data_IF_335048627466
#
_entry.id   IF_335048627466
#
_cell.length_a   1.000
_cell.length_b   1.000
_cell.length_c   1.000
_cell.angle_alpha   90.00
_cell.angle_beta   90.00
_cell.angle_gamma   90.00
#
_symmetry.space_group_name_H-M   'P 1'
#
loop_
_entity.id
_entity.type
_entity.pdbx_description
1 polymer ?
#
# COMPACT_ATOMS: atom_id res chain seq x y z
N UNK A 1 -21.86 1.57 55.75
CA UNK A 1 -20.79 1.13 55.30
C UNK A 1 -22.06 1.11 53.32
N UNK A 2 -21.58 1.84 52.85
CA UNK A 2 -22.50 1.48 51.52
C UNK A 2 -21.97 0.68 50.71
N UNK A 3 -23.16 -0.77 50.55
CA UNK A 3 -22.86 -2.22 49.83
C UNK A 3 -22.97 -1.67 48.14
N UNK A 4 -21.92 -1.48 47.96
CA UNK A 4 -21.39 -1.39 46.15
C UNK A 4 -21.79 -2.44 45.71
N UNK A 5 -22.97 -2.45 45.04
CA UNK A 5 -23.86 -3.67 44.10
C UNK A 5 -23.16 -3.01 42.77
N UNK A 6 -22.41 -3.49 41.91
CA UNK A 6 -22.41 -3.06 40.77
C UNK A 6 -23.29 -4.07 39.72
N UNK A 7 -23.84 -3.42 39.00
CA UNK A 7 -24.68 -4.08 37.88
C UNK A 7 -23.73 -4.46 36.97
N UNK A 8 -23.57 -5.13 36.77
CA UNK A 8 -22.38 -5.91 35.94
C UNK A 8 -23.22 -6.86 34.44
N UNK A 9 -23.39 -6.41 33.90
CA UNK A 9 -24.23 -7.21 32.65
C UNK A 9 -23.82 -7.20 31.28
N UNK A 10 -22.31 -6.19 31.39
CA UNK A 10 -21.64 -6.63 30.30
C UNK A 10 -21.29 -7.94 29.68
N UNK A 11 -21.54 -7.78 28.17
CA UNK A 11 -20.89 -9.39 27.62
C UNK A 11 -19.82 -9.26 26.73
N UNK A 12 -18.86 -10.05 26.44
CA UNK A 12 -17.53 -9.80 25.89
C UNK A 12 -17.93 -10.93 24.06
N UNK A 13 -17.33 -10.26 23.25
CA UNK A 13 -17.05 -11.23 21.93
C UNK A 13 -15.73 -11.63 21.61
N UNK A 14 -15.60 -12.67 21.61
CA UNK A 14 -13.92 -13.39 21.12
C UNK A 14 -13.97 -14.29 19.92
N UNK A 15 -13.29 -13.11 18.84
CA UNK A 15 -13.60 -13.44 17.44
C UNK A 15 -12.28 -14.39 17.35
N UNK A 16 -12.38 -15.83 16.84
CA UNK A 16 -11.65 -16.92 16.30
C UNK A 16 -11.52 -16.86 15.17
N UNK A 17 -10.45 -16.80 14.20
CA UNK A 17 -10.32 -17.41 12.66
C UNK A 17 -11.21 -18.81 12.55
N UNK A 18 -10.66 -19.71 12.94
CA UNK A 18 -11.08 -21.37 12.84
C UNK A 18 -11.13 -21.59 14.51
N UNK A 19 -11.89 -22.79 14.66
CA UNK A 19 -12.20 -23.37 16.02
C UNK A 19 -10.88 -23.92 16.55
N UNK A 20 -9.83 -24.47 15.69
CA UNK A 20 -8.47 -24.68 16.39
C UNK A 20 -7.58 -23.88 16.63
N UNK A 21 -8.11 -22.43 16.80
CA UNK A 21 -7.39 -21.68 17.38
C UNK A 21 -7.94 -21.14 18.42
N UNK A 22 -8.98 -21.78 19.15
CA UNK A 22 -9.51 -21.42 20.34
C UNK A 22 -8.83 -22.34 21.43
N UNK A 23 -8.41 -21.51 22.75
CA UNK A 23 -7.39 -21.65 23.50
C UNK A 23 -8.23 -22.92 24.72
N UNK A 24 -7.97 -24.31 24.45
CA UNK A 24 -8.77 -25.53 24.95
C UNK A 24 -7.92 -25.38 26.38
N UNK A 25 -7.20 -24.96 27.02
CA UNK A 25 -6.63 -24.35 28.13
C UNK A 25 -6.91 -23.62 28.93
N UNK A 26 -8.08 -23.44 29.54
CA UNK A 26 -8.40 -22.37 30.20
C UNK A 26 -8.86 -22.50 31.53
N UNK A 27 -8.20 -21.60 32.31
CA UNK A 27 -8.57 -21.70 34.09
C UNK A 27 -10.31 -21.44 34.69
N UNK A 28 -10.24 -22.26 35.54
CA UNK A 28 -11.76 -22.17 36.35
C UNK A 28 -12.48 -20.83 36.11
N UNK A 29 -11.66 -19.21 35.96
CA UNK A 29 -12.26 -18.18 36.01
C UNK A 29 -12.80 -17.60 34.56
N UNK A 30 -11.69 -18.41 33.64
CA UNK A 30 -11.94 -17.96 32.40
C UNK A 30 -13.69 -19.00 32.14
N UNK A 31 -13.34 -20.33 32.72
CA UNK A 31 -14.53 -21.24 32.02
C UNK A 31 -15.89 -21.06 32.88
N UNK A 32 -15.76 -20.44 34.12
CA UNK A 32 -16.84 -19.21 34.63
C UNK A 32 -17.68 -18.47 33.45
N UNK A 33 -16.76 -17.46 32.93
CA UNK A 33 -17.10 -16.56 32.41
C UNK A 33 -17.82 -16.83 30.88
N UNK A 34 -17.41 -18.06 29.93
CA UNK A 34 -17.99 -18.89 28.46
C UNK A 34 -18.98 -19.31 30.01
N UNK A 35 -18.88 -20.56 30.53
CA UNK A 35 -20.58 -20.87 31.09
C UNK A 35 -21.53 -20.28 31.22
N UNK A 36 -21.17 -18.79 31.64
CA UNK A 36 -22.15 -18.14 32.34
C UNK A 36 -22.67 -17.06 31.12
N UNK A 37 -22.42 -17.67 29.78
CA UNK A 37 -22.25 -16.30 28.68
C UNK A 37 -21.95 -14.82 28.43
N UNK A 38 -21.22 -14.83 29.55
CA UNK A 38 -20.48 -13.62 29.02
C UNK A 38 -19.47 -13.38 28.49
N UNK A 39 -18.97 -14.53 28.24
CA UNK A 39 -17.79 -14.70 26.44
C UNK A 39 -18.60 -15.32 25.52
N UNK A 40 -18.44 -14.93 24.57
CA UNK A 40 -19.13 -15.34 23.51
C UNK A 40 -18.31 -15.92 22.15
N UNK A 41 -17.75 -17.04 22.15
CA UNK A 41 -16.76 -17.19 20.99
C UNK A 41 -17.18 -17.26 19.72
N UNK A 42 -17.04 -16.48 18.36
CA UNK A 42 -17.76 -16.30 17.72
C UNK A 42 -16.51 -16.91 16.29
N UNK A 43 -16.54 -18.14 15.24
CA UNK A 43 -15.70 -19.09 14.88
C UNK A 43 -15.96 -18.02 13.43
N UNK A 44 -15.05 -17.49 12.57
CA UNK A 44 -15.59 -17.02 11.24
C UNK A 44 -15.74 -17.69 10.27
N UNK A 45 -15.20 -19.10 10.06
CA UNK A 45 -15.59 -20.42 9.43
C UNK A 45 -16.79 -20.60 9.54
N UNK A 46 -17.75 -20.77 10.73
CA UNK A 46 -19.17 -20.88 10.53
C UNK A 46 -19.63 -19.73 10.31
N UNK A 47 -19.86 -18.02 10.39
CA UNK A 47 -20.57 -17.52 10.23
C UNK A 47 -20.77 -17.13 8.71
N UNK A 48 -22.54 -17.21 8.60
CA UNK A 48 -22.53 -16.81 7.31
C UNK A 48 -22.68 -15.82 7.05
N UNK A 49 -22.10 -15.68 5.28
CA UNK A 49 -21.67 -14.25 5.02
C UNK A 49 -22.89 -13.35 4.49
N UNK A 50 -23.83 -13.29 5.48
CA UNK A 50 -25.31 -12.60 5.46
C UNK A 50 -25.20 -11.05 5.97
N UNK A 51 -23.89 -10.16 6.36
CA UNK A 51 -23.16 -9.13 6.32
C UNK A 51 -22.34 -8.88 4.94
N UNK A 52 -22.30 -7.65 4.40
CA UNK A 52 -21.00 -7.43 4.07
C UNK A 52 -19.84 -6.77 4.66
N UNK A 53 -20.09 -6.57 6.04
CA UNK A 53 -19.04 -6.88 6.91
C UNK A 53 -18.44 -8.06 7.35
N UNK A 54 -19.22 -9.26 7.48
CA UNK A 54 -18.80 -10.38 7.86
C UNK A 54 -18.20 -11.03 6.43
N UNK A 55 -18.35 -10.48 5.07
CA UNK A 55 -17.75 -10.95 4.29
C UNK A 55 -16.48 -10.55 3.68
N UNK A 56 -16.16 -9.48 4.47
CA UNK A 56 -15.07 -8.31 4.72
C UNK A 56 -13.60 -9.39 5.24
N UNK A 57 -14.60 -9.66 6.62
CA UNK A 57 -13.47 -10.83 7.12
C UNK A 57 -13.37 -12.10 6.75
N UNK A 58 -14.97 -12.74 6.09
CA UNK A 58 -13.96 -13.96 5.38
C UNK A 58 -13.18 -13.62 4.89
N UNK A 59 -13.00 -12.73 3.59
CA UNK A 59 -12.18 -12.26 2.58
C UNK A 59 -10.66 -12.93 3.10
N UNK A 60 -10.32 -12.18 4.29
CA UNK A 60 -9.36 -12.80 4.73
C UNK A 60 -8.54 -13.74 5.25
N UNK A 61 -9.79 -15.08 5.50
CA UNK A 61 -9.56 -16.65 5.40
C UNK A 61 -9.89 -17.03 3.97
N UNK A 62 -10.44 -16.28 2.94
CA UNK A 62 -11.09 -17.35 2.07
C UNK A 62 -9.15 -17.76 1.18
N UNK A 63 -9.89 -18.76 0.62
CA UNK A 63 -8.50 -19.43 -0.73
C UNK A 63 -8.27 -18.65 -1.38
N UNK A 64 -7.73 -18.34 -2.13
CA UNK A 64 -7.29 -17.20 -3.44
C UNK A 64 -8.36 -17.89 -5.14
N UNK A 65 -8.58 -19.09 -4.71
CA UNK A 65 -9.47 -19.49 -6.30
C UNK A 65 -10.63 -19.03 -5.56
N UNK A 66 -11.38 -19.05 -4.26
CA UNK A 66 -12.54 -18.59 -4.57
C UNK A 66 -12.69 -17.09 -4.14
N UNK A 67 -11.99 -16.41 -3.93
CA UNK A 67 -11.69 -14.71 -3.46
C UNK A 67 -12.48 -13.86 -4.70
N UNK A 68 -12.29 -14.11 -5.65
CA UNK A 68 -13.15 -13.56 -6.90
C UNK A 68 -14.20 -13.75 -6.66
N UNK A 69 -15.32 -14.80 -6.57
CA UNK A 69 -16.79 -14.80 -6.26
C UNK A 69 -17.07 -14.53 -5.06
N UNK A 70 -16.10 -14.36 -4.20
CA UNK A 70 -16.58 -13.47 -2.65
C UNK A 70 -16.56 -11.79 -3.04
N UNK A 71 -15.38 -11.43 -3.56
CA UNK A 71 -15.00 -10.13 -4.16
C UNK A 71 -16.52 -9.66 -5.01
N UNK A 72 -16.78 -9.79 -5.59
CA UNK A 72 -18.29 -9.58 -6.59
C UNK A 72 -19.24 -9.83 -6.01
N UNK A 73 -19.58 -10.70 -5.02
CA UNK A 73 -20.58 -10.76 -4.31
C UNK A 73 -20.74 -9.88 -3.39
N UNK A 74 -19.95 -9.42 -2.83
CA UNK A 74 -19.82 -8.27 -1.77
C UNK A 74 -19.75 -6.67 -2.37
N UNK A 75 -18.98 -6.74 -3.50
CA UNK A 75 -19.46 -5.87 -4.41
C UNK A 75 -21.01 -5.11 -5.04
N UNK A 76 -21.49 -6.31 -5.36
CA UNK A 76 -23.42 -6.20 -6.02
C UNK A 76 -23.70 -5.85 -4.77
N UNK A 77 -23.61 -6.52 -3.40
CA UNK A 77 -24.47 -6.01 -1.93
C UNK A 77 -24.16 -4.63 -1.69
N UNK A 78 -23.27 -4.34 -2.15
CA UNK A 78 -22.20 -3.05 -1.42
C UNK A 78 -22.87 -1.67 -2.57
N UNK A 79 -23.58 -2.32 -3.54
CA UNK A 79 -24.42 -1.34 -4.22
C UNK A 79 -25.80 -1.31 -4.73
N UNK A 80 -26.30 -2.60 -3.74
CA UNK A 80 -28.02 -2.90 -4.01
C UNK A 80 -27.88 -2.32 -2.39
N UNK A 81 -27.08 -3.26 -1.37
CA UNK A 81 -28.14 -2.38 0.21
C UNK A 81 -27.82 -1.82 0.51
N UNK A 82 -26.81 -1.03 0.32
CA UNK A 82 -26.48 0.64 1.03
C UNK A 82 -26.99 2.00 0.04
N UNK A 83 -27.70 2.32 0.67
CA UNK A 83 -27.94 3.50 0.11
C UNK A 83 -27.44 5.00 0.13
N UNK A 84 -26.59 5.14 0.50
CA UNK A 84 -25.28 6.05 0.37
C UNK A 84 -24.13 5.84 0.41
N UNK A 85 -24.20 6.41 -0.98
CA UNK A 85 -22.66 6.39 -2.32
C UNK A 85 -21.73 6.53 -1.76
N UNK A 86 -21.52 7.71 -0.21
CA UNK A 86 -20.04 7.58 0.61
C UNK A 86 -20.04 6.73 0.61
N UNK A 87 -20.60 5.45 1.57
CA UNK A 87 -20.65 4.28 2.49
C UNK A 87 -20.48 3.47 1.27
N UNK A 88 -20.77 3.03 0.38
CA UNK A 88 -20.45 2.50 -0.60
C UNK A 88 -19.29 2.33 -1.30
N UNK A 89 -18.16 3.58 -1.39
CA UNK A 89 -17.28 3.93 -1.45
C UNK A 89 -16.53 3.42 -0.74
N UNK A 90 -16.56 3.81 0.64
CA UNK A 90 -15.84 3.65 1.78
C UNK A 90 -15.86 1.88 1.49
N UNK A 91 -16.77 1.05 1.49
CA UNK A 91 -17.01 -0.21 1.33
C UNK A 91 -16.16 -1.36 0.27
N UNK A 92 -15.91 -0.23 -0.68
CA UNK A 92 -15.20 -0.28 -1.90
C UNK A 92 -13.81 -0.74 -1.80
N UNK A 93 -13.25 0.84 -0.91
CA UNK A 93 -11.97 1.35 -0.70
C UNK A 93 -11.50 -0.01 0.33
N UNK A 94 -12.25 0.06 1.14
CA UNK A 94 -11.50 -1.07 2.47
C UNK A 94 -11.59 -2.59 1.63
N UNK A 95 -12.74 -2.93 0.93
CA UNK A 95 -12.37 -4.16 0.19
C UNK A 95 -11.52 -4.28 -0.52
N UNK A 96 -10.82 -3.27 -1.44
CA UNK A 96 -9.40 -2.85 -2.25
C UNK A 96 -8.40 -3.33 -1.24
N UNK A 97 -8.37 -2.53 0.03
CA UNK A 97 -7.29 -2.45 0.66
C UNK A 97 -7.01 -4.10 1.51
N UNK A 98 -7.78 -4.75 2.30
CA UNK A 98 -7.54 -6.00 2.05
C UNK A 98 -7.28 -6.99 0.77
N UNK A 99 -7.66 -6.72 -0.07
CA UNK A 99 -7.29 -7.45 -1.49
C UNK A 99 -5.62 -7.29 -1.79
N UNK A 100 -5.12 -5.61 -1.52
CA UNK A 100 -3.83 -5.78 -2.16
C UNK A 100 -3.51 -6.50 -0.66
N UNK A 101 -4.00 -6.36 1.01
CA UNK A 101 -2.73 -6.69 1.77
C UNK A 101 -2.59 -7.89 1.41
N UNK A 102 -3.78 -8.83 1.79
CA UNK A 102 -3.55 -10.38 1.59
C UNK A 102 -3.49 -10.90 0.56
N UNK A 103 -3.28 -10.63 -0.62
CA UNK A 103 -3.00 -10.95 -2.11
C UNK A 103 -1.62 -9.95 -2.44
N UNK A 104 -0.69 -10.10 -1.81
CA UNK A 104 1.03 -8.77 -1.93
C UNK A 104 1.57 -9.85 -3.67
N UNK A 105 1.32 -10.95 -3.41
CA UNK A 105 1.60 -11.76 -4.77
C UNK A 105 0.82 -11.62 -6.10
N UNK A 106 0.01 -11.21 -5.52
CA UNK A 106 -0.79 -11.19 -7.39
C UNK A 106 -0.77 -10.18 -8.02
N UNK A 107 -0.32 -10.06 -9.65
CA UNK A 107 -0.56 -8.77 -10.31
C UNK A 107 -1.11 -7.98 -10.13
N UNK A 108 -1.43 -6.77 -10.73
CA UNK A 108 -2.65 -5.58 -10.75
C UNK A 108 -3.51 -6.27 -11.68
N UNK A 109 -2.84 -6.79 -12.80
CA UNK A 109 -4.61 -7.16 -13.55
C UNK A 109 -4.50 -8.21 -13.29
N UNK A 110 -4.75 -9.42 -12.07
CA UNK A 110 -5.06 -10.31 -11.24
C UNK A 110 -6.35 -9.78 -10.66
N UNK A 111 -5.52 -8.35 -9.55
CA UNK A 111 -6.90 -8.20 -8.81
C UNK A 111 -7.90 -7.46 -9.34
N UNK A 112 -7.33 -6.21 -10.34
CA UNK A 112 -8.16 -5.75 -11.48
C UNK A 112 -9.44 -6.85 -11.75
N UNK A 113 -9.08 -8.25 -11.97
CA UNK A 113 -10.10 -8.70 -12.86
C UNK A 113 -10.93 -9.52 -11.46
N UNK A 114 -10.71 -9.02 -10.24
CA UNK A 114 -11.53 -9.52 -9.33
C UNK A 114 -12.91 -8.84 -9.16
N UNK A 115 -12.49 -7.29 -9.53
CA UNK A 115 -13.41 -6.37 -9.76
C UNK A 115 -13.71 -6.16 -11.20
N UNK A 116 -14.55 -5.51 -11.34
CA UNK A 116 -15.06 -5.36 -13.33
C UNK A 116 -14.47 -3.89 -13.24
N UNK A 117 -13.44 -4.09 -13.95
CA UNK A 117 -12.55 -3.56 -14.49
C UNK A 117 -12.87 -1.83 -14.08
N UNK A 118 -13.67 -1.14 -14.58
CA UNK A 118 -14.30 0.18 -13.81
C UNK A 118 -14.24 0.60 -12.45
N UNK A 119 -14.27 -0.87 -11.83
CA UNK A 119 -14.81 -0.04 -9.88
C UNK A 119 -13.05 0.46 -9.41
N UNK A 120 -12.26 -0.52 -10.09
CA UNK A 120 -11.26 -0.42 -8.98
C UNK A 120 -10.07 0.85 -9.46
N UNK A 121 -10.42 1.65 -10.73
CA UNK A 121 -10.12 2.72 -10.67
C UNK A 121 -10.29 3.97 -10.22
N UNK A 122 -11.67 3.58 -9.56
CA UNK A 122 -12.15 4.78 -8.60
C UNK A 122 -12.22 4.77 -6.91
N UNK A 123 -11.24 3.58 -7.29
CA UNK A 123 -11.10 3.23 -5.51
C UNK A 123 -9.39 4.55 -5.21
N UNK A 124 -9.60 5.16 -3.78
CA UNK A 124 -8.65 5.68 -3.66
C UNK A 124 -6.97 4.90 -3.74
N UNK A 125 -6.83 4.08 -2.94
CA UNK A 125 -5.71 3.44 -3.34
C UNK A 125 -5.36 3.41 -4.94
N UNK A 126 -5.53 2.47 -5.63
CA UNK A 126 -5.11 3.00 -7.15
C UNK A 126 -5.01 4.91 -7.62
N UNK A 127 -5.68 5.52 -7.15
CA UNK A 127 -5.77 6.78 -7.40
C UNK A 127 -4.35 7.28 -6.85
N UNK A 128 -3.78 6.79 -5.35
CA UNK A 128 -2.90 7.66 -4.95
C UNK A 128 -1.68 6.54 -5.54
N UNK A 129 -1.54 5.53 -5.87
CA UNK A 129 -0.42 4.51 -6.27
C UNK A 129 -0.13 5.39 -7.91
N UNK A 130 -1.39 5.65 -8.67
CA UNK A 130 -1.14 6.37 -9.61
C UNK A 130 -0.78 7.82 -9.86
N UNK A 131 -0.99 8.58 -8.72
CA UNK A 131 -0.41 9.88 -8.23
C UNK A 131 1.12 9.56 -7.97
N UNK A 132 1.43 8.71 -7.44
CA UNK A 132 3.14 8.62 -6.89
C UNK A 132 3.75 8.53 -7.87
N UNK A 133 3.40 7.29 -8.68
CA UNK A 133 4.13 7.03 -9.61
C UNK A 133 4.68 8.04 -10.22
N UNK A 134 3.71 8.88 -10.90
CA UNK A 134 3.59 9.74 -11.70
C UNK A 134 3.83 11.58 -11.09
N UNK A 135 4.72 10.99 -9.88
CA UNK A 135 5.30 12.21 -9.00
C UNK A 135 7.22 11.08 -9.55
N UNK A 136 7.27 10.23 -9.07
CA UNK A 136 8.44 9.39 -9.09
C UNK A 136 9.10 9.28 -10.60
N UNK A 137 7.89 9.44 -11.44
CA UNK A 137 8.70 9.36 -12.92
C UNK A 137 8.52 10.51 -13.89
N UNK A 138 8.15 11.54 -13.20
CA UNK A 138 8.56 12.92 -13.24
C UNK A 138 9.47 13.42 -12.89
N UNK A 139 9.80 12.98 -11.72
CA UNK A 139 11.71 13.37 -11.17
C UNK A 139 12.80 12.53 -11.71
N UNK A 140 12.39 11.72 -11.77
CA UNK A 140 13.45 10.49 -12.33
C UNK A 140 13.29 11.10 -13.88
N UNK A 141 12.38 10.89 -14.76
CA UNK A 141 12.78 11.63 -15.98
C UNK A 141 13.11 12.96 -15.78
N UNK A 142 12.51 13.72 -15.08
CA UNK A 142 13.65 15.02 -15.16
C UNK A 142 15.34 15.05 -15.05
N UNK A 143 15.43 14.31 -13.91
CA UNK A 143 16.95 13.98 -13.68
C UNK A 143 17.60 13.56 -14.63
N UNK A 144 17.07 12.28 -15.38
CA UNK A 144 17.91 11.71 -16.23
C UNK A 144 17.62 12.44 -18.06
N UNK A 145 17.00 13.34 -18.03
CA UNK A 145 16.84 14.59 -19.04
C UNK A 145 18.16 15.45 -18.96
N UNK A 146 18.28 16.11 -18.20
CA UNK A 146 18.95 16.79 -17.22
C UNK A 146 20.65 16.32 -17.60
N UNK A 147 20.79 14.91 -16.64
CA UNK A 147 22.20 14.57 -16.76
C UNK A 147 22.68 14.11 -17.94
N UNK A 148 21.17 13.59 -18.95
CA UNK A 148 21.92 13.35 -20.52
C UNK A 148 21.99 14.67 -21.24
N UNK A 149 21.97 15.97 -21.10
CA UNK A 149 21.45 17.10 -21.55
C UNK A 149 23.15 17.51 -21.26
N UNK A 150 23.34 17.50 -19.78
CA UNK A 150 25.21 17.66 -19.45
C UNK A 150 25.99 16.84 -20.06
N UNK A 151 25.51 16.14 -20.05
CA UNK A 151 26.81 14.44 -20.70
C UNK A 151 27.04 15.37 -21.93
N UNK A 152 25.74 15.35 -22.80
CA UNK A 152 25.95 15.92 -24.33
C UNK A 152 26.76 17.34 -24.42
N UNK A 153 26.80 18.40 -23.82
CA UNK A 153 26.95 19.64 -23.70
C UNK A 153 28.47 19.07 -23.33
N UNK A 154 28.91 18.60 -22.63
CA UNK A 154 30.14 18.05 -22.04
C UNK A 154 31.17 17.59 -23.17
N UNK A 155 30.69 16.48 -23.63
CA UNK A 155 31.37 15.79 -24.91
C UNK A 155 31.22 16.71 -26.08
N UNK A 156 30.30 17.53 -26.03
CA UNK A 156 30.41 18.51 -26.92
C UNK A 156 31.40 19.35 -27.20
N UNK A 157 31.80 19.84 -25.71
CA UNK A 157 32.81 20.97 -25.63
C UNK A 157 34.06 20.04 -25.34
N UNK A 158 34.33 19.40 -25.00
CA UNK A 158 36.06 18.44 -24.62
C UNK A 158 35.68 17.08 -25.10
N UNK A 159 34.86 16.76 -25.81
CA UNK A 159 35.38 14.89 -26.63
C UNK A 159 34.74 14.23 -25.63
N UNK A 160 35.08 12.95 -25.96
CA UNK A 160 34.54 11.93 -24.89
C UNK A 160 34.75 11.88 -23.69
N UNK A 161 33.92 11.94 -22.96
CA UNK A 161 34.01 11.66 -21.75
C UNK A 161 34.06 10.35 -21.01
N UNK A 162 34.68 9.66 -20.37
CA UNK A 162 34.91 8.60 -19.79
C UNK A 162 33.87 8.06 -18.42
N UNK A 163 33.74 6.72 -18.94
CA UNK A 163 32.12 6.40 -18.07
C UNK A 163 32.50 5.77 -16.41
N UNK A 164 33.69 6.61 -15.68
CA UNK A 164 33.91 7.15 -14.89
C UNK A 164 33.02 8.34 -14.55
N UNK A 165 33.05 9.30 -15.67
CA UNK A 165 32.51 10.58 -14.86
C UNK A 165 30.91 10.47 -15.50
N UNK A 166 30.56 9.47 -16.31
CA UNK A 166 29.04 9.51 -16.97
C UNK A 166 28.66 8.75 -15.59
N UNK A 167 29.20 7.31 -14.98
CA UNK A 167 28.57 7.15 -13.83
C UNK A 167 28.25 8.34 -12.26
N UNK A 168 28.95 8.93 -12.21
CA UNK A 168 28.93 9.82 -11.39
C UNK A 168 28.14 11.06 -11.96
N UNK A 169 27.89 11.62 -12.98
CA UNK A 169 26.88 12.29 -13.48
C UNK A 169 25.44 12.09 -13.63
N UNK A 170 25.52 10.66 -13.86
CA UNK A 170 23.94 9.92 -13.81
C UNK A 170 23.43 9.93 -12.18
N UNK A 171 24.68 10.21 -11.15
CA UNK A 171 24.13 9.49 -10.10
C UNK A 171 23.89 10.92 -9.13
N UNK A 172 23.98 12.28 -9.98
CA UNK A 172 23.92 13.11 -9.39
C UNK A 172 22.34 13.80 -9.09
N UNK A 173 21.69 14.67 -8.04
CA UNK A 173 20.95 15.12 -7.31
C UNK A 173 20.19 15.66 -8.86
N UNK A 174 18.80 16.26 -9.08
CA UNK A 174 18.70 17.24 -9.77
C UNK A 174 19.35 18.89 -9.93
N UNK A 175 19.27 19.14 -8.08
CA UNK A 175 19.96 20.10 -7.78
C UNK A 175 21.36 19.84 -8.13
N UNK A 176 22.14 19.45 -7.97
CA UNK A 176 23.42 19.03 -8.33
C UNK A 176 23.77 19.40 -9.73
N UNK A 177 22.58 18.38 -10.57
CA UNK A 177 22.60 18.49 -12.16
C UNK A 177 22.38 20.08 -12.79
N UNK A 178 22.08 20.52 -11.79
CA UNK A 178 21.22 22.32 -12.73
C UNK A 178 22.19 23.01 -11.98
N UNK A 179 23.11 23.38 -10.81
CA UNK A 179 24.43 23.81 -10.77
C UNK A 179 25.61 23.48 -11.81
N UNK A 180 25.67 22.71 -12.38
CA UNK A 180 26.79 21.76 -12.84
C UNK A 180 26.24 22.09 -14.65
N UNK A 181 24.55 22.41 -14.48
CA UNK A 181 24.73 23.05 -16.33
C UNK A 181 24.84 24.63 -16.22
N UNK A 182 24.99 24.89 -15.17
CA UNK A 182 25.62 26.46 -15.04
C UNK A 182 27.05 26.57 -14.70
N UNK A 183 27.89 25.99 -13.91
CA UNK A 183 29.28 25.80 -13.63
C UNK A 183 30.08 25.20 -14.58
N UNK A 184 29.28 24.54 -15.92
CA UNK A 184 29.87 24.01 -17.37
C UNK A 184 30.07 25.12 -18.32
N UNK A 185 29.50 25.76 -17.88
CA UNK A 185 29.54 27.41 -19.11
C UNK A 185 30.85 27.72 -18.47
N UNK A 186 31.67 27.86 -17.40
CA UNK A 186 32.70 28.73 -17.23
C UNK A 186 33.63 27.81 -17.07
N UNK A 187 33.33 26.15 -17.42
CA UNK A 187 34.56 25.05 -17.54
C UNK A 187 35.46 25.57 -18.71
N UNK A 188 36.97 25.79 -18.58
CA UNK A 188 37.80 26.05 -19.48
C UNK A 188 38.70 24.44 -19.90
N UNK A 189 38.60 23.64 -18.97
CA UNK A 189 39.03 22.34 -19.23
C UNK A 189 38.47 20.74 -18.58
N UNK A 190 38.59 19.76 -18.57
CA UNK A 190 38.35 18.89 -18.61
C UNK A 190 38.42 18.83 -16.85
N UNK A 191 39.50 18.85 -16.24
CA UNK A 191 40.13 18.83 -14.81
C UNK A 191 39.22 20.10 -13.99
N UNK A 192 38.52 20.79 -14.66
CA UNK A 192 37.70 21.87 -13.99
C UNK A 192 36.24 20.96 -13.68
N UNK A 193 35.61 20.40 -14.45
CA UNK A 193 34.43 19.03 -13.74
C UNK A 193 35.51 17.91 -12.40
N UNK A 194 36.33 17.50 -12.50
CA UNK A 194 36.96 16.72 -11.50
C UNK A 194 37.00 17.60 -10.57
N UNK A 195 37.56 18.83 -10.15
CA UNK A 195 37.53 19.80 -9.56
C UNK A 195 36.31 20.28 -8.97
N UNK A 196 35.10 20.37 -9.69
CA UNK A 196 33.88 20.36 -9.23
C UNK A 196 33.29 19.35 -8.85
N UNK A 197 33.55 18.47 -9.05
CA UNK A 197 32.59 16.75 -8.68
C UNK A 197 33.28 16.96 -7.19
N UNK A 198 34.84 16.98 -6.78
CA UNK A 198 35.34 16.86 -6.15
C UNK A 198 34.96 17.37 -4.59
N UNK A 199 34.33 18.74 -4.73
CA UNK A 199 33.78 19.73 -4.22
C UNK A 199 32.82 19.53 -3.54
N UNK A 200 32.11 19.13 -4.63
CA UNK A 200 30.13 18.88 -4.65
C UNK A 200 29.85 17.40 -3.80
N UNK A 201 30.47 16.53 -4.24
CA UNK A 201 30.29 14.80 -3.45
C UNK A 201 31.46 14.78 -2.63
N UNK A 202 32.15 15.59 -2.07
CA UNK A 202 33.14 14.99 -0.96
C UNK A 202 32.17 15.43 0.45
N UNK A 203 31.13 16.14 0.56
CA UNK A 203 30.33 16.83 1.79
C UNK A 203 29.15 15.14 2.23
#
# INVERSE_FOLDING_TARGET
>A
MNQYKPVQDWKAVALFAQRRFEVTSLTLYQQDLINSGRIIPIYLEDVSSGSIGVGLIQLILTQDVQAPVLVQQLLERAKTEIADPLVTRDIIDLLETVLVSKFAQLSREEIQAMFLLSDIKQTRVYQEAKQEGRQEGRQEGRQEGEAQLVLRLLSKRFGKISDRRIQVINSLTLEQLDDLGEALLDFGELADLDNWLTSRIGE
#
